data_IF_116490702523
#
_entry.id   IF_116490702523
#
_cell.length_a   1.000
_cell.length_b   1.000
_cell.length_c   1.000
_cell.angle_alpha   90.00
_cell.angle_beta   90.00
_cell.angle_gamma   90.00
#
_symmetry.space_group_name_H-M   'P 1'
#
loop_
_entity.id
_entity.type
_entity.pdbx_description
1 polymer ?
#
# COMPACT_ATOMS: atom_id res chain seq x y z
N UNK A 1 -33.97 -14.68 -9.69
CA UNK A 1 -32.55 -13.96 -9.63
C UNK A 1 -32.38 -12.99 -10.81
N UNK A 2 -33.18 -12.56 -11.32
CA UNK A 2 -33.30 -11.38 -12.29
C UNK A 2 -33.41 -10.15 -11.03
N UNK A 3 -34.29 -10.02 -10.45
CA UNK A 3 -35.02 -9.16 -9.69
C UNK A 3 -34.09 -8.42 -8.83
N UNK A 4 -32.77 -9.01 -7.93
CA UNK A 4 -32.38 -8.65 -7.24
C UNK A 4 -30.85 -7.68 -7.80
N UNK A 5 -30.46 -8.07 -9.15
CA UNK A 5 -29.08 -7.39 -9.27
C UNK A 5 -29.60 -6.09 -9.82
N UNK A 6 -30.84 -5.69 -10.24
CA UNK A 6 -31.12 -4.49 -10.58
C UNK A 6 -31.36 -3.44 -9.49
N UNK A 7 -31.11 -3.74 -8.07
CA UNK A 7 -31.27 -3.38 -7.29
C UNK A 7 -29.76 -2.74 -7.04
N UNK A 8 -29.15 -3.51 -6.45
CA UNK A 8 -27.24 -3.55 -6.47
C UNK A 8 -26.94 -2.65 -7.44
N UNK A 9 -26.76 -2.56 -8.71
CA UNK A 9 -26.78 -1.49 -9.89
C UNK A 9 -27.29 -0.24 -9.37
N UNK A 10 -28.75 0.42 -8.69
CA UNK A 10 -29.17 1.29 -8.40
C UNK A 10 -28.56 1.91 -7.34
N UNK A 11 -27.91 1.31 -6.65
CA UNK A 11 -27.10 1.66 -5.63
C UNK A 11 -25.68 2.15 -5.91
N UNK A 12 -25.19 1.78 -6.93
CA UNK A 12 -23.65 2.17 -7.72
C UNK A 12 -24.29 3.50 -8.38
N UNK A 13 -25.54 3.96 -8.81
CA UNK A 13 -25.83 4.84 -9.29
C UNK A 13 -25.85 6.16 -8.25
N UNK A 14 -26.10 6.13 -6.47
CA UNK A 14 -26.61 7.25 -6.29
C UNK A 14 -25.55 7.69 -5.54
N UNK A 15 -24.61 8.13 -5.80
CA UNK A 15 -23.01 8.32 -5.23
C UNK A 15 -22.88 9.36 -6.34
N UNK A 16 -23.32 10.58 -6.26
CA UNK A 16 -22.54 12.21 -6.40
C UNK A 16 -22.66 12.38 -5.44
N UNK A 17 -21.45 11.77 -4.54
CA UNK A 17 -20.65 12.62 -3.01
C UNK A 17 -19.61 13.05 -3.97
N UNK A 18 -20.10 14.48 -3.68
CA UNK A 18 -19.11 15.64 -3.51
C UNK A 18 -17.66 15.38 -4.23
N UNK A 19 -17.29 15.74 -5.27
CA UNK A 19 -16.30 16.66 -5.99
C UNK A 19 -15.78 17.35 -5.41
N UNK A 20 -15.26 17.41 -3.76
CA UNK A 20 -14.11 17.88 -3.42
C UNK A 20 -12.67 17.42 -4.51
N UNK A 21 -11.54 19.19 -4.40
CA UNK A 21 -10.82 18.82 -5.32
C UNK A 21 -10.20 17.33 -5.20
N UNK A 22 -9.86 16.60 -6.74
CA UNK A 22 -9.44 15.35 -6.58
C UNK A 22 -8.08 15.53 -6.60
N UNK A 23 -6.99 16.04 -5.46
CA UNK A 23 -5.55 15.24 -5.97
C UNK A 23 -5.31 13.81 -6.07
N UNK A 24 -4.47 13.90 -6.69
CA UNK A 24 -4.10 12.15 -6.53
C UNK A 24 -3.35 11.25 -5.91
N UNK A 25 -2.94 12.21 -4.82
CA UNK A 25 -2.44 11.64 -3.67
C UNK A 25 -2.86 11.14 -2.31
N UNK A 26 -2.77 10.69 -1.78
CA UNK A 26 -3.49 9.71 -0.38
C UNK A 26 -2.45 10.21 0.45
N UNK A 27 -1.39 10.57 0.78
CA UNK A 27 -1.14 11.11 1.91
C UNK A 27 -0.93 12.48 1.69
N UNK A 28 -0.64 13.09 2.84
CA UNK A 28 -0.59 14.22 3.37
C UNK A 28 1.09 14.81 4.02
N UNK A 29 1.68 13.69 3.57
CA UNK A 29 2.64 13.41 4.88
C UNK A 29 3.95 14.09 3.80
N UNK A 30 4.49 15.04 5.67
CA UNK A 30 5.98 15.71 4.89
C UNK A 30 6.56 14.87 4.84
N UNK A 31 7.10 13.67 5.32
CA UNK A 31 8.12 12.60 5.48
C UNK A 31 7.62 11.67 4.13
N UNK A 32 6.70 11.82 3.29
CA UNK A 32 6.64 11.67 1.86
C UNK A 32 7.37 12.50 0.55
N UNK A 33 8.32 13.93 1.38
CA UNK A 33 9.27 14.02 0.56
C UNK A 33 10.19 13.24 0.31
N UNK A 34 10.64 12.31 0.79
CA UNK A 34 12.32 11.01 1.08
C UNK A 34 11.80 10.48 0.39
N UNK A 35 12.81 10.21 -0.73
CA UNK A 35 13.34 8.89 -1.50
C UNK A 35 11.62 8.86 -2.63
N UNK A 36 11.18 7.89 -2.21
CA UNK A 36 10.24 7.47 -3.39
C UNK A 36 8.80 7.76 -2.76
N UNK A 37 8.78 7.95 -1.42
CA UNK A 37 7.94 8.33 -0.83
C UNK A 37 6.90 7.21 0.40
N UNK A 38 6.24 7.41 1.13
CA UNK A 38 5.64 6.68 2.14
C UNK A 38 5.08 5.59 2.00
N UNK A 39 5.54 4.14 2.36
CA UNK A 39 4.79 3.35 2.06
C UNK A 39 3.23 3.13 1.94
N UNK A 40 2.43 2.64 0.99
CA UNK A 40 0.85 2.92 0.92
C UNK A 40 0.27 2.05 2.30
N UNK A 41 -0.41 2.21 2.77
CA UNK A 41 -1.09 1.68 4.04
C UNK A 41 -2.39 1.07 3.15
N UNK A 42 -2.36 0.59 1.84
CA UNK A 42 -3.14 -0.28 0.87
C UNK A 42 -2.86 -1.92 1.72
N UNK A 43 -4.23 -2.54 1.72
CA UNK A 43 -3.44 -4.15 2.65
C UNK A 43 -4.83 -4.97 1.81
N UNK A 44 -4.43 -6.02 1.02
CA UNK A 44 -5.51 -7.12 0.13
C UNK A 44 -6.31 -7.46 1.47
N UNK A 45 -7.60 -7.43 1.20
CA UNK A 45 -8.85 -8.41 1.66
C UNK A 45 -8.92 -8.19 3.65
N UNK A 46 -8.18 -9.02 4.19
CA UNK A 46 -8.53 -8.86 5.49
C UNK A 46 -6.99 -8.45 6.18
N UNK A 47 -6.03 -8.45 5.28
CA UNK A 47 -4.84 -7.98 6.07
C UNK A 47 -4.64 -6.83 6.64
N UNK A 48 -5.65 -6.24 6.27
CA UNK A 48 -6.01 -4.46 6.85
C UNK A 48 -6.54 -4.65 8.07
N UNK A 49 -7.18 -5.28 8.68
CA UNK A 49 -7.75 -5.53 10.15
C UNK A 49 -6.94 -6.96 11.05
N UNK A 50 -5.57 -7.34 10.51
CA UNK A 50 -4.91 -8.22 10.93
C UNK A 50 -3.34 -7.77 10.92
N UNK A 51 -3.43 -6.30 11.54
CA UNK A 51 -1.56 -5.67 11.66
C UNK A 51 -0.87 -5.60 10.59
N UNK A 52 -1.73 -5.81 9.04
CA UNK A 52 -0.99 -5.47 7.96
C UNK A 52 0.23 -6.53 7.58
N UNK A 53 0.23 -7.80 8.63
CA UNK A 53 1.03 -8.72 8.06
C UNK A 53 0.18 -9.99 7.32
N UNK A 54 0.88 -11.08 7.21
CA UNK A 54 0.03 -12.58 6.68
C UNK A 54 0.88 -13.03 6.13
N UNK A 55 2.35 -12.91 6.59
CA UNK A 55 3.05 -14.03 5.67
C UNK A 55 2.88 -15.54 5.97
N UNK A 56 2.06 -16.12 6.70
CA UNK A 56 1.86 -17.68 6.63
C UNK A 56 0.32 -17.72 5.99
N UNK A 57 -0.82 -16.75 6.09
CA UNK A 57 -2.14 -17.12 5.57
C UNK A 57 -1.97 -17.54 4.31
N UNK A 58 -2.75 -18.00 3.87
CA UNK A 58 -3.25 -18.73 2.59
C UNK A 58 -4.57 -18.32 1.56
N UNK A 59 -3.83 -18.31 0.38
CA UNK A 59 -5.60 -17.82 -0.55
C UNK A 59 -6.09 -18.78 -0.83
N UNK A 60 -7.06 -19.05 -0.34
CA UNK A 60 -8.14 -20.10 -0.29
C UNK A 60 -9.51 -19.25 -0.63
N UNK A 61 -9.84 -18.24 -0.03
CA UNK A 61 -10.74 -17.53 -0.83
C UNK A 61 -10.77 -16.00 -0.53
N UNK A 62 -9.41 -15.59 -0.16
CA UNK A 62 -8.91 -14.08 0.00
C UNK A 62 -7.56 -14.11 -0.88
N UNK A 63 -7.13 -13.48 -1.60
CA UNK A 63 -5.87 -13.15 -2.21
C UNK A 63 -4.77 -12.50 -0.99
N UNK A 64 -3.83 -13.13 -1.27
CA UNK A 64 -2.85 -12.94 0.04
C UNK A 64 -1.38 -12.65 -0.85
N UNK A 65 -1.28 -11.15 -0.94
CA UNK A 65 0.24 -11.07 -1.78
C UNK A 65 1.53 -10.44 -0.66
N UNK A 66 1.36 -11.28 0.37
CA UNK A 66 2.62 -11.00 1.18
C UNK A 66 2.97 -11.90 0.86
N UNK A 67 3.21 -13.36 0.77
CA UNK A 67 3.70 -14.55 -0.07
C UNK A 67 3.27 -15.48 -0.95
N UNK A 68 3.75 -15.48 -2.18
CA UNK A 68 3.81 -15.67 -3.42
C UNK A 68 3.86 -17.41 -3.09
N UNK A 69 4.24 -18.44 -2.58
CA UNK A 69 3.89 -19.60 -1.85
C UNK A 69 2.32 -19.82 -1.59
N UNK A 70 1.33 -18.91 -1.08
CA UNK A 70 0.04 -18.81 -0.51
C UNK A 70 -0.59 -19.33 -1.75
N UNK A 71 -0.46 -18.65 -2.92
CA UNK A 71 -0.79 -18.72 -4.23
C UNK A 71 -1.07 -20.41 -4.77
N UNK A 72 -0.74 -21.76 -4.04
CA UNK A 72 -0.28 -23.39 -4.03
C UNK A 72 -1.70 -23.22 -3.20
N UNK A 73 -1.93 -22.49 -2.20
CA UNK A 73 -3.15 -23.21 -1.65
C UNK A 73 -4.51 -23.25 -2.29
N UNK A 74 -4.88 -22.24 -3.61
CA UNK A 74 -5.99 -22.32 -4.37
C UNK A 74 -6.71 -23.59 -4.46
N UNK A 75 -7.85 -23.80 -4.34
CA UNK A 75 -8.47 -24.45 -4.69
C UNK A 75 -8.65 -24.87 -6.20
N UNK A 76 -9.09 -26.12 -6.12
CA UNK A 76 -9.37 -26.77 -7.68
C UNK A 76 -10.64 -26.32 -7.88
N UNK A 77 -10.39 -26.18 -9.18
CA UNK A 77 -11.35 -24.93 -9.88
C UNK A 77 -12.03 -23.54 -9.94
N UNK A 78 -11.49 -23.01 -8.64
CA UNK A 78 -11.35 -21.78 -7.86
C UNK A 78 -10.87 -20.83 -8.73
N UNK A 79 -11.68 -19.47 -9.56
CA UNK A 79 -11.00 -18.36 -9.43
C UNK A 79 -11.71 -17.21 -8.73
N UNK A 80 -10.33 -16.60 -8.36
CA UNK A 80 -10.40 -15.08 -7.19
C UNK A 80 -10.11 -14.15 -7.43
N UNK A 81 -11.05 -13.02 -7.41
CA UNK A 81 -11.24 -11.75 -7.60
C UNK A 81 -10.67 -10.75 -6.58
N UNK A 82 -10.31 -10.11 -6.20
CA UNK A 82 -10.32 -9.11 -5.34
C UNK A 82 -10.21 -7.67 -5.58
N UNK A 83 -10.96 -6.33 -5.47
CA UNK A 83 -11.01 -5.19 -5.53
C UNK A 83 -11.07 -4.40 -4.34
N UNK A 84 -10.61 -3.71 -4.06
CA UNK A 84 -10.26 -2.22 -2.94
C UNK A 84 -10.21 -1.20 -3.22
N UNK A 85 -10.98 -0.60 -1.79
CA UNK A 85 -10.83 1.11 -1.78
C UNK A 85 -10.21 1.41 -0.82
N UNK A 86 -9.77 2.76 -0.75
CA UNK A 86 -9.27 2.89 0.70
C UNK A 86 -9.76 4.62 0.99
N UNK A 87 -9.71 4.98 1.79
CA UNK A 87 -10.40 6.89 2.13
C UNK A 87 -9.14 6.76 3.69
N UNK A 88 -9.00 7.80 3.70
CA UNK A 88 -7.89 8.05 4.89
C UNK A 88 -8.10 9.88 5.09
N UNK A 89 -8.15 9.72 6.08
CA UNK A 89 -8.37 11.33 6.99
C UNK A 89 -7.18 11.40 7.78
N UNK A 90 -5.95 11.77 6.70
CA UNK A 90 -4.67 12.11 7.59
C UNK A 90 -4.60 13.68 8.60
N UNK A 91 -4.14 13.72 9.72
CA UNK A 91 -3.63 14.66 10.39
C UNK A 91 -2.78 15.15 10.75
N UNK A 92 -1.28 16.41 10.13
CA UNK A 92 -0.48 17.16 10.85
C UNK A 92 -0.52 18.08 11.52
N UNK A 93 0.41 17.77 12.65
CA UNK A 93 0.07 18.30 14.19
C UNK A 93 1.56 18.77 14.15
N UNK A 94 2.09 20.54 14.39
CA UNK A 94 3.14 20.87 14.66
C UNK A 94 3.11 22.57 15.18
N UNK A 95 3.38 21.94 16.45
CA UNK A 95 3.40 23.61 17.41
C UNK A 95 2.32 24.05 17.67
N UNK A 96 1.03 23.32 18.03
CA UNK A 96 -0.18 23.98 17.99
C UNK A 96 -1.69 24.35 16.98
N UNK A 97 -0.78 24.23 15.57
CA UNK A 97 -1.44 23.98 14.69
C UNK A 97 -1.66 22.94 14.29
N UNK A 98 -3.28 22.25 13.69
CA UNK A 98 -3.70 21.05 13.23
C UNK A 98 -4.21 21.16 11.67
N UNK A 99 -3.72 20.27 10.78
CA UNK A 99 -4.18 20.16 9.19
C UNK A 99 -4.73 18.90 9.18
N UNK A 100 -5.73 18.99 8.42
CA UNK A 100 -6.29 17.65 8.23
C UNK A 100 -6.52 17.36 6.50
N UNK A 101 -6.44 16.69 6.36
CA UNK A 101 -6.76 16.41 4.72
C UNK A 101 -7.67 14.91 4.56
N UNK A 102 -8.46 14.85 3.88
CA UNK A 102 -9.52 13.60 2.96
C UNK A 102 -9.04 12.66 2.28
N UNK A 103 -8.53 11.81 1.71
CA UNK A 103 -7.78 11.45 0.17
C UNK A 103 -8.63 10.06 0.08
N UNK A 104 -8.58 9.67 -1.16
CA UNK A 104 -8.98 8.22 -1.34
C UNK A 104 -8.78 7.32 -2.64
N UNK A 105 -8.38 6.40 -2.66
CA UNK A 105 -8.05 5.54 -4.14
C UNK A 105 -8.24 4.11 -4.02
N UNK A 106 -7.49 3.47 -4.95
CA UNK A 106 -8.04 2.10 -5.50
C UNK A 106 -6.52 1.63 -4.38
N UNK A 107 -7.16 0.66 -3.32
CA UNK A 107 -6.05 -0.36 -2.55
C UNK A 107 -5.29 -1.71 -3.26
N UNK A 108 -6.37 -1.87 -4.27
CA UNK A 108 -5.97 -3.12 -5.30
C UNK A 108 -6.86 -3.89 -5.99
N UNK A 109 -6.46 -4.08 -7.12
CA UNK A 109 -6.91 -4.66 -8.24
C UNK A 109 -6.41 -6.27 -8.06
N UNK A 110 -6.77 -7.62 -7.82
CA UNK A 110 -6.06 -8.61 -8.09
C UNK A 110 -7.14 -9.51 -8.69
N UNK A 111 -6.41 -10.51 -8.99
CA UNK A 111 -7.28 -11.62 -9.75
C UNK A 111 -5.92 -13.31 -9.58
N UNK A 112 -6.51 -14.38 -9.30
CA UNK A 112 -5.83 -15.62 -8.78
C UNK A 112 -6.93 -16.85 -9.07
N UNK A 113 -6.25 -18.07 -9.66
CA UNK A 113 -6.55 -18.87 -10.13
C UNK A 113 -5.78 -20.12 -9.68
N UNK A 114 -6.11 -21.29 -9.78
CA UNK A 114 -5.64 -22.15 -9.89
C UNK A 114 -4.81 -22.47 -11.44
N UNK A 115 -3.67 -23.12 -11.70
CA UNK A 115 -3.02 -24.15 -12.59
C UNK A 115 -3.59 -25.42 -12.85
N UNK A 116 -3.64 -25.85 -11.79
CA UNK A 116 -3.84 -27.28 -11.77
C UNK A 116 -4.14 -27.79 -10.07
N UNK A 117 -3.85 -29.32 -9.98
CA UNK A 117 -4.19 -29.70 -8.72
C UNK A 117 -2.68 -29.13 -7.53
N UNK A 118 -1.67 -28.93 -8.05
CA UNK A 118 -0.83 -28.43 -7.04
C UNK A 118 0.05 -27.46 -7.43
N UNK A 119 -0.44 -26.15 -8.10
CA UNK A 119 -0.10 -24.57 -8.67
C UNK A 119 -0.99 -23.94 -8.84
N UNK A 120 -0.96 -22.68 -8.15
CA UNK A 120 -1.65 -21.35 -8.71
C UNK A 120 -0.98 -20.00 -8.51
N UNK A 121 -1.43 -19.28 -9.61
CA UNK A 121 -1.28 -17.77 -10.28
C UNK A 121 -1.67 -16.65 -9.46
N UNK A 122 -1.35 -15.85 -9.27
CA UNK A 122 -1.99 -14.29 -9.59
C UNK A 122 -1.67 -13.03 -9.76
N UNK A 123 -2.40 -12.43 -10.21
CA UNK A 123 -1.95 -10.74 -11.07
C UNK A 123 -2.24 -10.10 -9.46
N UNK A 124 -1.42 -9.32 -9.55
CA UNK A 124 -1.92 -8.18 -8.58
C UNK A 124 -1.53 -6.95 -9.18
N UNK A 125 -2.14 -5.88 -8.83
CA UNK A 125 -1.71 -4.27 -8.94
C UNK A 125 -2.36 -3.72 -7.92
N UNK A 126 -1.51 -2.88 -7.08
CA UNK A 126 -1.41 -2.42 -5.97
C UNK A 126 -0.92 -0.93 -5.49
N UNK A 127 -1.10 0.22 -5.41
CA UNK A 127 0.27 1.09 -4.52
C UNK A 127 1.28 0.23 -4.08
N UNK A 128 2.35 1.41 -4.56
CA UNK A 128 3.76 0.45 -3.72
C UNK A 128 4.10 1.81 -3.00
N UNK A 129 4.36 3.12 -3.06
CA UNK A 129 4.56 4.26 -2.21
C UNK A 129 3.55 5.41 -2.84
N UNK A 130 3.61 6.18 -1.65
CA UNK A 130 2.62 7.41 -2.45
C UNK A 130 3.45 8.78 -1.37
N UNK A 131 3.71 9.78 -2.43
CA UNK A 131 4.14 10.78 -2.15
C UNK A 131 3.11 12.35 -2.52
N UNK A 132 2.68 13.14 -1.19
CA UNK A 132 2.10 13.52 -1.15
C UNK A 132 2.11 14.66 0.04
N UNK A 133 2.74 16.15 -0.23
CA UNK A 133 3.03 17.22 0.69
C UNK A 133 2.83 18.46 0.12
N UNK A 134 2.56 19.58 0.89
CA UNK A 134 2.83 20.67 0.77
C UNK A 134 3.55 21.82 1.67
N UNK A 135 4.45 22.09 1.26
CA UNK A 135 5.35 22.90 2.33
C UNK A 135 5.34 24.67 1.60
N UNK A 136 4.42 25.09 2.46
CA UNK A 136 4.33 27.02 2.43
C UNK A 136 5.15 27.69 2.89
N UNK A 137 5.64 28.76 2.31
CA UNK A 137 6.36 29.79 2.73
C UNK A 137 7.87 29.42 3.24
N UNK A 138 8.45 28.53 2.39
CA UNK A 138 9.55 28.00 2.70
C UNK A 138 10.56 29.35 2.10
N UNK A 139 11.23 29.86 3.67
CA UNK A 139 12.37 30.90 3.04
C UNK A 139 13.52 30.39 2.50
N UNK A 140 14.48 30.76 1.38
CA UNK A 140 16.10 30.11 1.03
C UNK A 140 16.64 31.12 0.67
N UNK A 141 17.42 30.85 0.58
CA UNK A 141 18.59 32.11 0.28
C UNK A 141 18.60 32.12 -1.62
N UNK A 142 18.73 33.18 -2.40
CA UNK A 142 19.70 33.20 -3.61
C UNK A 142 20.65 33.39 -3.53
N UNK A 143 20.91 32.05 -4.33
CA UNK A 143 22.14 31.58 -4.01
C UNK A 143 23.31 32.49 -4.60
N UNK A 144 24.48 32.61 -4.14
CA UNK A 144 25.57 33.99 -4.27
C UNK A 144 24.59 35.20 -3.75
N UNK A 145 24.10 35.06 -3.51
CA UNK A 145 23.78 36.58 -2.38
C UNK A 145 23.12 36.21 -0.99
N UNK A 146 22.73 37.45 -0.44
CA UNK A 146 22.29 37.47 1.18
C UNK A 146 20.59 37.34 1.13
N UNK A 147 20.35 38.32 -0.14
CA UNK A 147 18.60 37.95 -0.33
C UNK A 147 17.81 36.59 -0.13
N UNK A 148 16.98 36.57 0.17
CA UNK A 148 15.49 35.57 0.84
C UNK A 148 14.49 35.98 -0.39
N UNK A 149 14.46 34.36 -0.50
CA UNK A 149 12.92 34.31 -1.74
C UNK A 149 11.59 33.30 -1.01
N UNK A 150 10.76 33.42 -0.81
CA UNK A 150 9.53 32.57 -0.31
C UNK A 150 9.03 31.98 -1.34
N UNK A 151 9.45 30.17 -1.02
CA UNK A 151 8.63 29.04 -2.23
C UNK A 151 7.39 28.73 -1.43
N UNK A 152 6.88 27.95 -2.34
CA UNK A 152 5.70 27.19 -2.20
C UNK A 152 6.48 25.84 -2.83
N UNK A 153 6.37 24.69 -1.99
CA UNK A 153 6.97 23.43 -2.64
C UNK A 153 5.65 22.28 -2.48
N UNK A 154 5.30 21.68 -3.77
CA UNK A 154 4.53 20.75 -3.78
C UNK A 154 4.72 19.40 -4.14
N UNK A 155 4.53 18.44 -3.49
CA UNK A 155 5.39 16.66 -4.16
C UNK A 155 3.75 16.32 -4.24
N UNK A 156 3.77 15.47 -5.57
CA UNK A 156 2.48 14.55 -5.73
C UNK A 156 2.87 13.34 -6.13
N UNK A 157 2.16 12.23 -6.04
CA UNK A 157 2.44 10.75 -7.32
C UNK A 157 2.55 9.64 -6.19
N UNK A 158 3.44 8.95 -6.47
CA UNK A 158 3.85 7.67 -6.27
C UNK A 158 4.79 6.67 -7.32
N UNK A 159 4.09 5.09 -6.62
CA UNK A 159 4.60 3.91 -7.74
C UNK A 159 3.45 2.99 -6.99
N UNK A 160 3.38 2.28 -8.21
CA UNK A 160 2.68 1.13 -8.24
C UNK A 160 3.22 0.03 -8.62
N UNK A 161 3.00 -0.99 -7.94
CA UNK A 161 3.65 -2.49 -8.26
C UNK A 161 2.26 -3.41 -9.11
N UNK A 162 2.73 -4.04 -9.80
CA UNK A 162 2.29 -4.57 -10.70
C UNK A 162 2.88 -6.35 -10.23
N UNK A 163 2.56 -6.91 -9.69
CA UNK A 163 2.65 -8.06 -9.17
C UNK A 163 2.23 -9.21 -9.95
N UNK A 164 2.94 -10.51 -10.41
CA UNK A 164 2.19 -11.79 -10.60
C UNK A 164 3.60 -12.86 -9.71
N UNK A 165 2.41 -13.18 -9.28
CA UNK A 165 2.84 -14.53 -7.79
C UNK A 165 2.54 -15.97 -8.89
N UNK A 166 3.40 -17.01 -8.12
CA UNK A 166 3.42 -18.54 -8.58
C UNK A 166 3.48 -19.08 -7.39
N UNK A 167 2.80 -19.77 -6.71
CA UNK A 167 2.74 -20.72 -6.13
C UNK A 167 2.64 -22.69 -6.42
N UNK A 168 3.93 -23.04 -6.01
CA UNK A 168 3.56 -24.56 -5.72
C UNK A 168 3.80 -25.65 -4.59
N UNK A 169 2.86 -26.52 -5.08
CA UNK A 169 2.90 -27.65 -3.51
C UNK A 169 3.91 -28.46 -3.57
N UNK A 170 4.86 -28.09 -3.14
CA UNK A 170 6.34 -29.39 -3.29
C UNK A 170 5.63 -30.14 -2.60
N UNK A 171 5.45 -30.58 -1.53
CA UNK A 171 4.80 -31.75 -0.65
C UNK A 171 3.38 -31.38 0.19
N UNK A 172 2.83 -32.44 0.39
CA UNK A 172 1.47 -31.76 1.07
C UNK A 172 1.47 -30.68 2.08
N UNK A 173 2.15 -30.40 2.95
CA UNK A 173 2.86 -29.90 3.80
C UNK A 173 3.57 -28.44 3.27
N UNK A 174 4.41 -28.51 2.44
CA UNK A 174 5.12 -27.47 2.55
C UNK A 174 4.75 -27.11 0.79
N UNK A 175 4.85 -25.71 0.71
CA UNK A 175 4.75 -24.55 -0.41
C UNK A 175 5.73 -23.98 -0.74
N UNK A 176 5.92 -23.91 -2.24
CA UNK A 176 7.18 -22.84 -2.02
C UNK A 176 6.61 -22.03 -3.77
N UNK A 177 7.31 -20.56 -3.57
CA UNK A 177 6.94 -19.76 -4.57
C UNK A 177 7.25 -18.67 -5.15
N UNK A 178 7.35 -18.01 -5.66
CA UNK A 178 8.09 -17.11 -7.01
C UNK A 178 7.18 -16.05 -6.86
N UNK A 179 7.72 -14.97 -7.21
CA UNK A 179 7.06 -13.96 -7.39
C UNK A 179 7.50 -12.72 -8.38
N UNK A 180 6.96 -11.64 -8.77
CA UNK A 180 7.51 -10.86 -9.98
C UNK A 180 6.96 -9.39 -10.23
N UNK A 181 7.77 -8.92 -9.21
CA UNK A 181 6.87 -7.10 -9.50
C UNK A 181 7.51 -6.44 -10.59
N UNK A 182 6.65 -5.77 -11.20
CA UNK A 182 7.21 -4.41 -12.05
C UNK A 182 6.56 -3.18 -11.37
N UNK A 183 7.33 -2.79 -10.75
CA UNK A 183 7.51 -1.39 -9.77
C UNK A 183 7.62 -0.20 -10.86
N UNK A 184 7.09 0.55 -10.82
CA UNK A 184 6.48 1.79 -12.07
C UNK A 184 5.62 3.20 -11.09
N UNK A 185 5.67 4.11 -11.63
CA UNK A 185 5.19 5.31 -10.99
C UNK A 185 6.20 6.45 -11.84
N UNK A 186 5.62 8.34 -10.93
CA UNK A 186 5.73 9.54 -11.07
C UNK A 186 5.86 9.77 -9.69
N UNK A 187 7.16 10.58 -9.69
CA UNK A 187 6.76 11.49 -8.28
C UNK A 187 6.91 13.03 -9.35
N UNK A 188 6.29 13.96 -8.74
CA UNK A 188 6.01 14.88 -9.50
C UNK A 188 6.54 16.07 -8.20
N UNK A 189 7.84 16.99 -7.97
CA UNK A 189 7.48 17.96 -7.21
C UNK A 189 7.08 19.05 -8.55
N UNK A 190 6.73 20.18 -6.84
CA UNK A 190 6.79 21.53 -8.26
C UNK A 190 6.78 22.70 -7.17
N UNK A 191 7.84 23.65 -7.31
CA UNK A 191 8.16 24.79 -6.28
C UNK A 191 7.78 25.92 -7.26
N UNK A 192 7.07 26.67 -6.54
CA UNK A 192 6.41 27.71 -6.85
C UNK A 192 7.17 29.15 -6.34
N UNK A 193 7.96 30.41 -6.61
CA UNK A 193 8.52 31.37 -6.15
C UNK A 193 7.79 32.46 -7.26
N UNK A 194 7.19 33.36 -5.65
CA UNK A 194 6.01 34.47 -6.00
C UNK A 194 6.74 35.74 -5.39
N UNK A 195 6.83 36.65 -6.11
CA UNK A 195 6.99 37.97 -6.21
C UNK A 195 6.45 38.81 -6.39
N UNK A 196 5.91 40.24 -5.64
CA UNK A 196 4.90 40.96 -6.14
C UNK A 196 4.19 41.40 -7.70
N UNK A 197 5.25 40.98 -8.70
CA UNK A 197 4.96 41.17 -9.86
C UNK A 197 5.04 39.96 -10.66
N UNK A 198 6.20 38.78 -10.55
CA UNK A 198 6.54 37.85 -11.01
C UNK A 198 6.05 36.82 -10.61
N UNK A 199 6.52 35.83 -11.37
CA UNK A 199 6.48 34.03 -11.03
C UNK A 199 7.41 33.45 -11.40
N UNK A 200 8.21 32.14 -10.62
CA UNK A 200 8.79 31.36 -10.93
C UNK A 200 8.15 29.81 -10.94
N UNK A 201 8.19 29.04 -11.69
CA UNK A 201 7.55 27.34 -11.11
C UNK A 201 8.43 26.48 -11.77
N UNK A 202 9.38 25.85 -11.03
CA UNK A 202 10.11 24.83 -11.35
C UNK A 202 9.62 23.39 -10.93
N UNK A 203 9.04 22.81 -12.40
CA UNK A 203 8.13 21.17 -12.16
C UNK A 203 9.61 20.49 -12.72
N UNK A 204 9.48 19.16 -11.45
CA UNK A 204 10.87 18.04 -11.88
C UNK A 204 9.49 17.16 -11.73
N UNK A 205 9.89 16.03 -13.19
CA UNK A 205 9.27 14.99 -13.01
C UNK A 205 10.23 13.38 -12.55
N UNK A 206 10.26 12.47 -11.92
CA UNK A 206 10.85 11.62 -11.92
C UNK A 206 9.75 10.27 -11.93
N UNK A 207 10.39 9.79 -13.32
CA UNK A 207 9.97 8.67 -13.21
C UNK A 207 10.91 7.08 -12.85
N UNK A 208 9.86 6.15 -12.30
CA UNK A 208 10.73 5.38 -11.80
C UNK A 208 10.16 3.97 -13.01
N UNK A 209 10.96 3.08 -12.53
CA UNK A 209 10.69 1.64 -13.47
C UNK A 209 11.72 0.31 -13.01
N UNK A 210 10.91 -0.65 -12.49
CA UNK A 210 11.85 -1.53 -12.74
C UNK A 210 11.48 -2.87 -11.88
N UNK A 211 12.08 -3.88 -12.19
CA UNK A 211 11.75 -5.33 -11.84
C UNK A 211 12.43 -5.99 -10.61
N UNK A 212 11.52 -6.49 -10.00
CA UNK A 212 11.75 -7.19 -8.56
C UNK A 212 11.08 -8.65 -8.50
N UNK A 213 12.04 -9.21 -7.84
CA UNK A 213 11.74 -10.60 -8.01
C UNK A 213 11.51 -11.13 -6.01
N UNK A 214 10.63 -11.82 -5.78
CA UNK A 214 10.86 -12.81 -4.72
C UNK A 214 10.47 -13.97 -4.66
N UNK A 215 10.43 -14.59 -3.48
CA UNK A 215 10.77 -16.26 -3.18
C UNK A 215 9.97 -16.24 -1.87
N UNK A 216 9.51 -17.58 -1.37
CA UNK A 216 8.35 -17.59 -0.25
C UNK A 216 7.99 -19.33 0.13
N UNK A 217 8.09 -19.37 0.93
CA UNK A 217 7.82 -20.44 1.70
C UNK A 217 7.11 -20.74 2.53
N UNK A 218 5.65 -21.44 2.73
CA UNK A 218 4.47 -21.99 3.23
C UNK A 218 4.54 -23.34 3.84
N UNK A 219 4.25 -23.56 5.32
CA UNK A 219 3.91 -24.52 5.73
C UNK A 219 3.01 -25.02 6.85
N UNK A 220 2.44 -26.55 6.80
CA UNK A 220 1.64 -26.31 7.82
C UNK A 220 2.16 -27.48 8.73
N UNK A 221 2.61 -26.93 10.44
CA UNK A 221 3.28 -28.13 10.93
C UNK A 221 2.57 -29.21 11.74
N UNK A 222 0.91 -28.27 11.94
CA UNK A 222 0.27 -28.62 12.21
C UNK A 222 -1.26 -28.74 11.70
N UNK A 223 -2.66 -29.28 12.35
CA UNK A 223 -3.80 -28.52 11.57
C UNK A 223 -4.12 -27.03 12.68
N UNK A 224 -3.68 -27.16 13.54
CA UNK A 224 -3.79 -25.64 13.99
C UNK A 224 -2.87 -24.52 13.85
N UNK A 225 -1.57 -25.20 13.22
CA UNK A 225 -0.55 -24.27 13.00
C UNK A 225 0.59 -24.27 12.07
N UNK A 226 0.36 -23.02 11.19
CA UNK A 226 1.04 -22.67 9.65
C UNK A 226 2.11 -21.78 10.45
N UNK A 227 3.04 -21.78 9.21
CA UNK A 227 4.18 -20.86 8.72
C UNK A 227 4.32 -20.28 7.69
N UNK A 228 4.95 -19.28 7.41
CA UNK A 228 5.58 -18.76 6.29
C UNK A 228 6.51 -17.97 6.40
N UNK A 229 7.57 -17.87 5.62
CA UNK A 229 9.05 -17.09 5.23
C UNK A 229 8.91 -16.44 3.67
N UNK A 230 9.17 -15.32 3.52
CA UNK A 230 9.57 -14.19 2.28
C UNK A 230 10.99 -14.11 2.37
N UNK A 231 11.52 -13.78 1.21
CA UNK A 231 12.27 -12.94 0.84
C UNK A 231 12.33 -12.28 -0.62
N UNK A 232 12.10 -10.90 -0.24
CA UNK A 232 12.17 -9.95 -1.61
C UNK A 232 13.45 -9.56 -1.89
N UNK A 233 13.64 -9.80 -3.03
CA UNK A 233 15.26 -9.55 -3.31
C UNK A 233 15.65 -7.56 -3.42
N UNK A 234 16.59 -7.56 -3.30
CA UNK A 234 17.12 -5.98 -4.01
C UNK A 234 16.94 -5.57 -4.55
N UNK A 235 16.79 -4.75 -5.42
CA UNK A 235 16.96 -4.48 -7.22
C UNK A 235 17.14 -2.69 -7.34
N UNK A 236 17.48 -2.36 -8.28
CA UNK A 236 17.46 -0.74 -8.36
C UNK A 236 16.75 -0.46 -9.62
N UNK A 237 15.77 0.57 -9.07
CA UNK A 237 14.85 1.38 -9.86
C UNK A 237 15.52 2.37 -10.76
N UNK A 238 15.33 2.16 -12.32
CA UNK A 238 15.96 3.31 -13.01
C UNK A 238 15.34 4.59 -13.00
N UNK A 239 15.76 5.89 -13.12
CA UNK A 239 15.40 6.99 -12.67
C UNK A 239 15.06 7.87 -14.21
N UNK A 240 14.13 8.15 -15.00
CA UNK A 240 14.26 9.11 -15.63
C UNK A 240 13.44 10.76 -15.43
N UNK A 241 14.31 11.55 -15.81
CA UNK A 241 13.95 13.11 -14.85
C UNK A 241 13.63 14.08 -16.09
N UNK A 242 12.73 14.70 -15.86
CA UNK A 242 12.12 15.88 -17.08
C UNK A 242 11.98 16.72 -15.96
N UNK A 243 12.68 17.86 -16.50
CA UNK A 243 12.77 19.25 -15.61
C UNK A 243 11.76 20.69 -17.20
N UNK A 244 11.08 21.34 -16.22
CA UNK A 244 10.43 22.68 -16.62
C UNK A 244 10.73 23.46 -15.79
N UNK A 245 11.50 24.41 -16.03
CA UNK A 245 10.66 26.03 -15.57
C UNK A 245 10.34 27.48 -16.39
N UNK A 246 9.48 27.18 -15.83
CA UNK A 246 8.78 28.39 -16.60
C UNK A 246 8.53 30.31 -15.63
N UNK A 247 8.50 31.24 -16.00
CA UNK A 247 8.57 32.28 -15.70
C UNK A 247 7.44 32.96 -16.15
N UNK A 248 6.71 34.18 -15.22
CA UNK A 248 5.60 35.29 -15.38
C UNK A 248 6.46 36.34 -15.21
N UNK A 249 6.54 37.39 -15.86
CA UNK A 249 7.13 38.38 -15.59
C UNK A 249 5.99 39.77 -16.59
N UNK A 250 5.87 40.68 -15.24
CA UNK A 250 4.52 41.41 -14.91
C UNK A 250 3.92 42.66 -16.45
N UNK A 251 4.90 42.29 -17.66
CA UNK A 251 4.96 43.06 -18.83
C UNK A 251 4.55 42.38 -20.00
N UNK A 252 4.24 40.40 -20.05
CA UNK A 252 3.81 39.74 -20.47
C UNK A 252 2.73 38.73 -20.07
N UNK A 253 1.63 38.90 -20.10
CA UNK A 253 1.16 37.82 -20.07
C UNK A 253 0.87 36.53 -20.10
N UNK A 254 1.96 35.94 -20.59
CA UNK A 254 1.71 34.31 -21.10
C UNK A 254 2.94 33.77 -20.42
N UNK A 255 3.24 32.72 -19.71
CA UNK A 255 4.47 31.85 -19.38
C UNK A 255 5.26 31.63 -20.26
N UNK A 256 6.68 31.98 -19.86
CA UNK A 256 7.59 31.80 -20.33
C UNK A 256 8.52 31.06 -20.42
N UNK A 257 8.80 29.70 -21.19
CA UNK A 257 9.38 28.57 -20.88
C UNK A 257 10.89 28.80 -20.85
N UNK A 258 11.56 28.56 -19.67
CA UNK A 258 13.13 29.26 -19.42
C UNK A 258 14.12 27.60 -19.82
N UNK A 259 13.18 26.46 -19.12
CA UNK A 259 14.13 25.46 -19.54
C UNK A 259 13.16 24.31 -19.76
N UNK A 260 13.41 23.80 -20.59
CA UNK A 260 12.80 22.05 -20.52
C UNK A 260 13.35 20.43 -20.98
N UNK A 261 13.74 20.16 -20.01
CA UNK A 261 14.69 19.23 -20.23
C UNK A 261 13.87 18.11 -20.07
N UNK A 262 13.78 16.73 -21.00
CA UNK A 262 13.39 15.75 -20.97
C UNK A 262 14.46 14.20 -21.00
N UNK A 263 13.87 13.14 -20.49
CA UNK A 263 14.63 12.08 -20.76
C UNK A 263 16.29 11.89 -20.05
N UNK A 264 16.66 12.82 -19.01
CA UNK A 264 17.52 12.70 -18.08
C UNK A 264 17.73 11.54 -17.21
N UNK A 265 19.65 10.62 -17.52
CA UNK A 265 19.47 9.74 -16.62
C UNK A 265 19.85 10.42 -15.34
N UNK A 266 18.95 10.12 -13.91
CA UNK A 266 19.62 10.31 -12.64
C UNK A 266 19.99 8.91 -12.16
N UNK A 267 20.90 8.89 -11.33
CA UNK A 267 21.36 7.82 -10.15
C UNK A 267 19.91 6.86 -10.22
N UNK A 268 20.20 5.48 -10.20
CA UNK A 268 19.14 4.56 -9.74
C UNK A 268 18.63 4.68 -8.11
N UNK A 269 17.38 4.45 -8.13
CA UNK A 269 16.82 4.57 -6.49
C UNK A 269 17.04 2.46 -6.30
N UNK A 270 17.83 2.31 -5.49
CA UNK A 270 17.86 1.15 -4.47
C UNK A 270 17.11 0.67 -3.90
N UNK A 271 16.58 -0.56 -3.57
CA UNK A 271 15.58 -1.05 -2.96
C UNK A 271 16.23 -2.13 -2.14
N UNK A 272 15.64 -2.32 -0.70
CA UNK A 272 16.37 -2.73 0.09
C UNK A 272 16.57 -4.58 0.00
N UNK A 273 16.94 -5.73 0.70
CA UNK A 273 16.21 -7.13 0.98
C UNK A 273 15.37 -6.55 1.93
N UNK A 274 14.37 -7.73 1.67
CA UNK A 274 13.27 -7.48 2.66
C UNK A 274 13.05 -9.28 2.78
N UNK A 275 12.90 -8.96 4.73
CA UNK A 275 12.44 -10.41 5.20
C UNK A 275 11.93 -10.60 6.04
N UNK A 276 10.46 -11.46 5.40
CA UNK A 276 9.24 -11.46 6.33
C UNK A 276 8.69 -13.10 6.93
N UNK A 277 8.43 -13.19 7.78
CA UNK A 277 8.08 -14.33 8.46
C UNK A 277 6.68 -14.26 9.31
N UNK A 278 5.94 -15.65 9.29
CA UNK A 278 4.94 -15.23 10.18
C UNK A 278 4.76 -16.77 10.66
N UNK A 279 3.45 -16.84 11.58
CA UNK A 279 2.82 -17.54 12.30
C UNK A 279 1.25 -17.29 11.98
N UNK A 280 0.75 -18.63 11.76
CA UNK A 280 -0.90 -18.66 11.93
C UNK A 280 -0.99 -19.66 12.74
N UNK A 281 -1.81 -19.46 14.02
CA UNK A 281 -2.34 -20.39 15.08
C UNK A 281 -3.74 -20.32 15.19
N UNK A 282 -4.29 -21.87 14.80
CA UNK A 282 -6.18 -22.04 14.95
C UNK A 282 -6.38 -22.70 15.62
N UNK A 283 -6.50 -22.42 17.10
CA UNK A 283 -7.18 -23.87 18.12
C UNK A 283 -8.26 -24.40 17.90
N UNK A 284 -9.55 -23.92 17.02
CA UNK A 284 -10.48 -24.05 16.57
C UNK A 284 -10.91 -23.72 15.57
N UNK A 285 -11.86 -23.81 14.61
CA UNK A 285 -12.69 -23.74 13.17
C UNK A 285 -12.86 -21.73 13.82
N UNK A 286 -13.19 -21.40 15.20
CA UNK A 286 -13.59 -19.95 15.49
C UNK A 286 -12.79 -18.88 15.59
N UNK A 287 -11.39 -19.67 16.23
CA UNK A 287 -10.23 -18.65 16.24
C UNK A 287 -9.02 -18.34 14.96
N UNK A 288 -8.63 -17.59 14.84
CA UNK A 288 -7.18 -17.66 14.15
C UNK A 288 -6.75 -16.08 14.64
N UNK A 289 -5.41 -16.81 15.02
CA UNK A 289 -3.98 -16.12 15.61
C UNK A 289 -3.49 -15.75 14.63
N UNK A 290 -2.46 -14.80 13.93
CA UNK A 290 -1.23 -14.43 13.23
C UNK A 290 -0.59 -13.72 13.94
N UNK A 291 0.42 -13.81 13.69
CA UNK A 291 1.94 -13.28 14.12
C UNK A 291 2.64 -13.11 13.68
N UNK A 292 3.15 -11.64 13.10
CA UNK A 292 4.11 -12.02 11.35
C UNK A 292 5.30 -10.02 11.99
N UNK A 293 6.34 -10.88 11.48
CA UNK A 293 7.59 -9.91 11.59
C UNK A 293 8.18 -9.63 10.33
N UNK A 294 8.93 -8.50 9.84
CA UNK A 294 9.87 -8.58 8.81
C UNK A 294 11.02 -7.40 8.86
N UNK A 295 11.45 -7.61 8.23
CA UNK A 295 13.15 -6.88 8.24
C UNK A 295 13.44 -6.11 7.02
N UNK A 296 13.76 -4.95 6.79
CA UNK A 296 14.01 -4.55 5.81
C UNK A 296 15.42 -3.72 5.97
N UNK A 297 16.42 -4.25 4.71
CA UNK A 297 17.39 -4.02 4.79
C UNK A 297 18.48 -2.43 4.51
N UNK A 298 17.63 -1.32 4.42
CA UNK A 298 17.57 -0.18 3.82
C UNK A 298 19.46 0.44 4.08
N UNK A 299 20.01 0.09 5.80
CA UNK A 299 21.12 0.40 5.77
C UNK A 299 22.43 0.05 4.48
N UNK A 300 21.88 -1.12 3.78
CA UNK A 300 22.86 -1.68 2.84
C UNK A 300 22.71 -1.49 1.22
N UNK A 301 21.13 -0.16 1.44
CA UNK A 301 21.33 0.53 0.05
C UNK A 301 21.57 1.53 -0.10
N UNK A 302 22.81 2.01 0.48
CA UNK A 302 23.70 3.34 0.61
C UNK A 302 22.73 4.99 0.12
N UNK A 303 21.86 4.38 -0.01
CA UNK A 303 21.15 5.75 -0.39
C UNK A 303 20.81 6.64 0.99
N UNK A 304 20.99 7.92 0.44
CA UNK A 304 20.89 9.29 1.11
C UNK A 304 20.30 9.95 0.89
N UNK A 305 19.42 10.91 1.31
CA UNK A 305 18.56 11.74 0.69
C UNK A 305 18.99 13.24 1.66
N UNK A 306 18.96 14.79 0.65
CA UNK A 306 19.38 15.76 1.47
C UNK A 306 19.83 15.79 2.66
N UNK A 307 19.05 15.44 3.66
CA UNK A 307 18.81 15.76 4.74
C UNK A 307 18.19 14.58 5.96
N UNK A 308 18.14 13.68 5.09
CA UNK A 308 17.36 11.84 5.63
C UNK A 308 17.97 10.94 5.32
N UNK A 309 18.48 10.32 6.47
CA UNK A 309 19.30 8.86 6.28
C UNK A 309 18.36 7.53 6.60
N UNK A 310 18.72 6.59 5.31
CA UNK A 310 17.65 5.80 5.40
C UNK A 310 18.60 4.26 6.55
N UNK A 311 17.65 4.07 7.20
CA UNK A 311 18.08 3.02 8.29
C UNK A 311 17.38 1.63 8.02
N UNK A 312 17.79 0.62 8.86
CA UNK A 312 17.28 -0.42 8.72
C UNK A 312 15.61 -0.67 9.79
N UNK A 313 14.76 -1.21 8.93
CA UNK A 313 13.45 -1.17 9.37
C UNK A 313 12.99 -2.54 9.68
N UNK A 314 12.24 -2.49 10.95
CA UNK A 314 11.89 -3.75 11.65
C UNK A 314 10.24 -2.99 12.01
N UNK A 315 9.16 -4.30 11.78
CA UNK A 315 7.64 -4.58 11.47
C UNK A 315 7.48 -5.70 12.15
N UNK A 316 6.46 -5.62 13.18
CA UNK A 316 6.02 -6.34 13.69
C UNK A 316 4.40 -6.22 14.34
N UNK A 317 3.65 -7.52 13.87
CA UNK A 317 2.23 -7.11 13.55
C UNK A 317 1.59 -8.60 14.01
N UNK A 318 0.16 -8.27 14.87
CA UNK A 318 -0.43 -9.44 15.38
C UNK A 318 -1.60 -9.37 15.04
N UNK A 319 -2.50 -10.41 14.62
CA UNK A 319 -3.82 -9.80 14.17
C UNK A 319 -4.74 -11.03 14.97
N UNK A 320 -6.12 -11.07 15.36
CA UNK A 320 -7.21 -12.27 16.29
C UNK A 320 -8.66 -11.71 15.04
N UNK A 321 -8.44 -13.01 14.52
CA UNK A 321 -10.00 -13.43 13.98
C UNK A 321 -10.88 -14.10 14.17
N UNK A 322 -12.57 -13.62 14.40
CA UNK A 322 -13.26 -14.38 15.60
C UNK A 322 -14.35 -14.89 14.46
N UNK A 323 -14.64 -16.17 14.24
CA UNK A 323 -16.23 -16.11 13.48
C UNK A 323 -16.83 -17.56 14.36
N UNK A 324 -17.97 -18.07 14.47
CA UNK A 324 -18.95 -18.82 15.19
C UNK A 324 -18.49 -19.96 15.09
N UNK A 325 -18.51 -19.67 13.38
CA UNK A 325 -18.53 -20.96 12.68
C UNK A 325 -18.14 -20.69 11.76
N UNK A 326 -17.22 -20.86 10.59
CA UNK A 326 -17.23 -20.45 8.71
C UNK A 326 -17.75 -21.23 8.12
N UNK A 327 -17.95 -22.50 8.59
CA UNK A 327 -18.55 -23.51 7.22
C UNK A 327 -20.02 -23.69 7.86
N UNK A 328 -20.50 -22.54 8.47
CA UNK A 328 -22.00 -23.27 8.78
C UNK A 328 -22.97 -22.41 8.20
N UNK A 329 -23.88 -23.18 7.76
CA UNK A 329 -24.70 -22.50 6.88
C UNK A 329 -25.80 -21.46 6.89
N UNK A 330 -25.60 -21.42 8.21
CA UNK A 330 -25.58 -19.87 9.21
C UNK A 330 -25.33 -18.69 8.65
N UNK A 331 -25.94 -17.76 7.86
CA UNK A 331 -25.17 -16.97 7.73
C UNK A 331 -24.62 -16.27 8.20
N UNK A 332 -25.43 -15.72 10.11
CA UNK A 332 -24.95 -15.21 10.82
C UNK A 332 -23.78 -16.00 11.74
N UNK A 333 -22.82 -16.76 11.60
CA UNK A 333 -22.53 -17.08 12.01
C UNK A 333 -21.00 -17.18 11.43
N UNK A 334 -21.09 -16.90 9.88
CA UNK A 334 -20.05 -16.62 9.65
C UNK A 334 -19.37 -15.59 9.19
N UNK A 335 -20.44 -14.48 10.10
CA UNK A 335 -19.66 -12.81 9.59
C UNK A 335 -18.50 -13.21 11.10
N UNK A 336 -17.38 -12.41 10.11
CA UNK A 336 -15.81 -12.15 10.76
C UNK A 336 -15.35 -11.48 11.71
N UNK A 337 -15.08 -11.33 12.66
CA UNK A 337 -14.86 -9.97 13.61
C UNK A 337 -13.37 -9.77 13.30
N UNK A 338 -12.22 -8.92 13.37
CA UNK A 338 -10.89 -8.64 13.31
C UNK A 338 -10.57 -7.73 13.94
N UNK A 339 -9.92 -7.78 14.64
CA UNK A 339 -8.64 -7.20 15.40
C UNK A 339 -7.06 -6.92 15.16
N UNK A 340 -6.38 -6.03 15.00
CA UNK A 340 -4.93 -6.64 15.09
C UNK A 340 -4.28 -5.06 14.85
N UNK A 341 -2.67 -5.12 15.14
CA UNK A 341 -1.85 -3.92 15.72
C UNK A 341 -0.84 -4.17 14.70
N UNK A 342 0.27 -3.34 14.80
CA UNK A 342 1.36 -3.41 14.39
C UNK A 342 2.46 -2.28 15.11
N UNK A 343 3.56 -2.19 15.19
CA UNK A 343 4.93 -1.56 15.51
C UNK A 343 5.74 -1.88 14.02
N UNK A 344 5.72 -0.17 13.35
CA UNK A 344 6.90 -0.22 12.42
C UNK A 344 8.22 0.63 13.12
N UNK A 345 9.32 0.20 13.05
CA UNK A 345 10.26 0.96 13.66
C UNK A 345 10.80 2.15 12.94
N UNK A 346 10.35 2.39 11.70
CA UNK A 346 11.05 3.32 10.61
C UNK A 346 12.00 3.44 9.88
N UNK A 347 11.52 3.21 8.49
CA UNK A 347 13.10 2.95 7.74
C UNK A 347 13.96 4.74 7.19
N UNK A 348 13.14 5.99 8.06
CA UNK A 348 13.96 7.34 7.85
C UNK A 348 13.76 7.39 8.90
N UNK A 349 15.12 8.41 9.18
CA UNK A 349 16.45 9.22 10.14
C UNK A 349 16.12 10.48 9.58
N UNK A 350 15.58 11.75 10.35
CA UNK A 350 15.87 13.22 9.82
C UNK A 350 16.22 13.86 11.22
N UNK A 351 17.78 14.45 11.12
CA UNK A 351 17.74 14.94 12.25
C UNK A 351 18.40 14.09 13.35
N UNK A 352 18.74 13.07 13.53
CA UNK A 352 19.33 11.91 14.35
C UNK A 352 17.83 11.38 15.32
N UNK A 353 16.48 11.93 14.59
CA UNK A 353 15.60 11.44 15.10
C UNK A 353 14.84 10.68 14.07
N UNK A 354 14.45 8.92 14.35
CA UNK A 354 13.94 8.12 13.96
C UNK A 354 12.44 7.97 13.63
N UNK A 355 11.74 8.40 12.23
CA UNK A 355 10.21 8.25 11.97
C UNK A 355 10.00 6.76 11.99
N UNK A 356 9.44 6.07 13.44
CA UNK A 356 8.80 5.63 14.08
C UNK A 356 7.04 5.26 14.03
N UNK A 357 6.40 3.94 13.89
CA UNK A 357 4.97 4.39 14.13
C UNK A 357 4.23 3.03 14.96
N UNK A 358 3.20 3.75 15.15
CA UNK A 358 2.25 2.10 15.60
C UNK A 358 0.80 2.39 14.69
N UNK A 359 0.30 1.14 14.67
CA UNK A 359 -1.03 0.76 14.50
C UNK A 359 -2.05 0.42 15.17
N UNK A 360 -3.25 0.51 15.60
CA UNK A 360 -4.13 -0.90 15.21
C UNK A 360 -5.16 -0.34 14.58
N UNK A 361 -6.09 -1.57 14.47
CA UNK A 361 -7.18 -1.96 13.52
C UNK A 361 -7.98 -3.06 14.02
N UNK A 362 -9.12 -2.48 13.01
CA UNK A 362 -10.45 -3.66 13.46
C UNK A 362 -11.49 -3.71 12.27
N UNK A 363 -11.91 -4.89 12.05
CA UNK A 363 -12.86 -4.79 10.88
C UNK A 363 -14.00 -6.32 10.89
N UNK A 364 -14.77 -6.14 10.02
CA UNK A 364 -15.60 -6.80 9.74
C UNK A 364 -15.50 -7.53 8.20
N UNK A 365 -15.62 -9.29 7.98
CA UNK A 365 -15.57 -9.94 7.12
C UNK A 365 -17.41 -10.47 6.95
N UNK A 366 -17.90 -9.81 5.94
CA UNK A 366 -19.56 -10.52 5.67
C UNK A 366 -19.49 -11.07 4.91
N UNK A 367 -19.99 -12.66 4.42
CA UNK A 367 -20.23 -13.28 3.80
C UNK A 367 -21.43 -12.93 2.41
N UNK A 368 -20.94 -12.71 0.93
CA UNK A 368 -21.58 -12.19 0.31
C UNK A 368 -23.19 -13.23 0.09
N UNK A 369 -22.83 -14.66 0.39
CA UNK A 369 -24.32 -15.58 0.15
C UNK A 369 -23.73 -16.52 1.06
N UNK A 370 -25.37 -17.10 1.73
CA UNK A 370 -25.02 -18.54 2.66
C UNK A 370 -24.02 -19.48 1.73
N UNK A 371 -23.90 -19.92 0.50
CA UNK A 371 -23.48 -20.94 0.15
C UNK A 371 -22.24 -20.77 -0.87
N UNK A 372 -21.63 -19.14 -0.89
CA UNK A 372 -20.88 -18.48 -1.85
C UNK A 372 -19.60 -17.80 -0.87
N UNK A 373 -17.84 -18.60 -0.77
CA UNK A 373 -17.12 -17.96 -0.45
C UNK A 373 -16.76 -16.97 -0.55
N UNK A 374 -17.30 -15.83 -1.61
CA UNK A 374 -17.12 -14.33 -1.64
C UNK A 374 -17.66 -13.84 -0.45
N UNK A 375 -16.72 -12.57 -0.06
CA UNK A 375 -17.19 -11.84 0.98
C UNK A 375 -16.37 -10.27 0.90
N UNK A 376 -17.66 -9.29 1.56
CA UNK A 376 -17.09 -8.26 1.70
C UNK A 376 -16.21 -7.45 3.00
N UNK A 377 -14.76 -6.52 3.09
CA UNK A 377 -14.33 -7.01 4.02
C UNK A 377 -14.34 -5.56 4.53
N UNK A 378 -14.50 -5.35 5.52
CA UNK A 378 -14.54 -3.48 6.05
C UNK A 378 -13.75 -3.12 6.85
N UNK A 379 -12.72 -2.73 7.26
CA UNK A 379 -12.04 -2.05 7.80
C UNK A 379 -11.72 -0.68 8.80
N UNK A 380 -11.41 -0.18 10.28
CA UNK A 380 -11.02 0.80 10.50
C UNK A 380 -9.47 0.75 11.11
N UNK A 381 -8.61 1.71 10.80
CA UNK A 381 -7.32 1.39 11.54
C UNK A 381 -7.03 2.81 11.76
N UNK A 382 -6.35 3.29 12.95
CA UNK A 382 -5.71 4.93 13.35
C UNK A 382 -4.24 3.96 13.31
N UNK A 383 -3.47 4.81 12.76
CA UNK A 383 -1.99 5.09 12.67
C UNK A 383 -1.38 6.11 13.54
N UNK A 384 0.06 6.35 14.04
CA UNK A 384 0.13 7.47 14.47
C UNK A 384 1.89 7.40 13.71
N UNK A 385 2.26 7.93 13.48
CA UNK A 385 3.58 8.07 13.28
C UNK A 385 4.38 9.66 13.53
N UNK A 386 6.03 9.35 13.68
CA UNK A 386 6.61 10.32 13.74
C UNK A 386 6.18 10.58 15.65
N UNK A 387 7.21 11.74 15.75
CA UNK A 387 6.63 12.52 17.24
C UNK A 387 6.72 14.21 17.33
N UNK A 388 5.90 14.91 18.37
CA UNK A 388 6.00 16.31 18.57
C UNK A 388 7.38 16.71 18.73
N UNK A 389 8.82 15.99 18.66
CA UNK A 389 9.31 16.53 19.73
C UNK A 389 10.66 17.22 18.50
N UNK A 390 11.44 17.95 18.71
CA UNK A 390 12.56 18.59 17.79
C UNK A 390 11.91 19.23 16.28
N UNK A 391 12.51 18.90 15.24
CA UNK A 391 12.00 19.06 14.08
C UNK A 391 11.05 18.05 13.42
N UNK A 392 10.49 17.23 14.33
CA UNK A 392 9.50 16.13 13.57
C UNK A 392 7.94 16.42 13.73
N UNK A 393 7.05 16.34 13.27
CA UNK A 393 5.65 16.17 13.21
C UNK A 393 5.55 15.15 13.59
N UNK A 394 3.99 15.25 14.31
CA UNK A 394 3.40 14.02 14.13
C UNK A 394 2.05 13.70 13.60
N UNK A 395 1.91 13.04 12.90
CA UNK A 395 0.90 12.60 11.69
C UNK A 395 0.21 11.27 12.50
N UNK A 396 -0.99 11.73 12.07
CA UNK A 396 -2.28 10.68 12.54
C UNK A 396 -2.95 10.50 11.15
N UNK A 397 -3.50 8.93 11.27
CA UNK A 397 -3.65 8.79 9.80
C UNK A 397 -5.35 7.58 10.15
N UNK A 398 -6.35 8.14 9.96
CA UNK A 398 -7.51 7.13 9.86
C UNK A 398 -8.10 6.69 8.85
N UNK A 399 -7.83 5.39 8.41
CA UNK A 399 -7.58 4.89 7.54
C UNK A 399 -9.04 3.46 7.69
N UNK A 400 -10.19 3.53 6.34
CA UNK A 400 -11.17 3.39 5.82
C UNK A 400 -11.01 2.61 5.02
N UNK A 401 -11.04 0.74 5.17
CA UNK A 401 -11.11 0.46 3.54
C UNK A 401 -12.33 -0.64 3.73
N UNK A 402 -12.23 -0.83 2.15
CA UNK A 402 -13.88 -1.89 1.87
C UNK A 402 -12.74 -3.05 0.53
N UNK A 403 -13.40 -3.76 1.23
CA UNK A 403 -12.26 -5.07 0.26
C UNK A 403 -13.16 -6.03 -0.11
N UNK A 404 -13.67 -6.01 -1.45
CA UNK A 404 -14.36 -7.28 -2.03
C UNK A 404 -13.63 -8.55 -2.38
N UNK A 405 -14.14 -9.28 -2.23
CA UNK A 405 -13.46 -11.06 -2.34
C UNK A 405 -14.21 -11.70 -2.81
N UNK A 406 -13.98 -12.20 -4.39
CA UNK A 406 -15.32 -12.72 -4.97
C UNK A 406 -14.67 -14.16 -5.08
N UNK A 407 -15.00 -15.32 -5.45
CA UNK A 407 -14.75 -16.69 -5.28
C UNK A 407 -15.50 -16.91 -5.94
N UNK A 408 -15.07 -17.47 -7.33
CA UNK A 408 -15.92 -18.20 -8.68
C UNK A 408 -15.23 -19.57 -8.56
N UNK A 409 -16.64 -20.07 -9.21
CA UNK A 409 -15.83 -21.88 -9.34
C UNK A 409 -16.04 -21.99 -11.05
N UNK A 410 -14.67 -21.65 -11.94
CA UNK A 410 -14.77 -22.21 -13.25
C UNK A 410 -14.57 -23.56 -13.74
N UNK A 411 -14.71 -23.70 -14.73
CA UNK A 411 -14.44 -24.80 -15.73
C UNK A 411 -15.58 -26.56 -15.29
N UNK A 412 -16.73 -25.93 -14.15
CA UNK A 412 -17.36 -26.82 -13.67
C UNK A 412 -18.14 -26.67 -15.19
N UNK A 413 -18.69 -28.24 -15.94
CA UNK A 413 -19.77 -28.56 -16.49
C UNK A 413 -21.15 -28.35 -16.21
N UNK A 414 -21.42 -27.45 -16.45
CA UNK A 414 -23.19 -27.57 -15.86
C UNK A 414 -23.90 -28.86 -16.52
N UNK A 415 -24.52 -29.90 -15.18
CA UNK A 415 -25.34 -30.61 -15.89
C UNK A 415 -26.86 -29.48 -16.08
N UNK A 416 -27.62 -28.99 -16.91
CA UNK A 416 -28.62 -29.06 -17.38
C UNK A 416 -30.03 -30.22 -17.32
N UNK A 417 -30.46 -30.45 -16.07
CA UNK A 417 -31.70 -31.15 -15.88
C UNK A 417 -32.80 -30.76 -16.84
#
# INVERSE_FOLDING_TARGET
MQFMMNKCFLLLWLMPLMMIGQTNTITASPYSLYGIGVNTKSNIGRNSALGGGGYAFQTIDQINNHNPASFAAIPDNNFLYDFGLTAQLSSVSSKGNEEKRLAGNISNLAIAATTGARSGFGLTLEPYSDVGYALIGVESNIEGSYDTFISNIFGSGGLNDLKLNYGYILKDRLRVGVGLSYIFGTIKETQRIQSQYNSLEVEDKNKYSGLRMDVGLQGTISDHLKFGFTARLPTSLKVTHDRRISKMVSLIPKPQVVENTTGEHLPNFDLPLELGGGIVYMPSSSWTINLDYSRNFWNATDQNDNIGTFIDQEIFGVGIEYAVDNQSINYWKRIKFRIGGNHDSGYLEVYDYVINGYSISGGIGIPLSRSSKSSINISYGRSEYGASQGVLVEETFNTFNVNISLVDIWFLKRKVN
#
